data_IF_553219241137
#
_entry.id   IF_553219241137
#
_cell.length_a   1.000
_cell.length_b   1.000
_cell.length_c   1.000
_cell.angle_alpha   90.00
_cell.angle_beta   90.00
_cell.angle_gamma   90.00
#
_symmetry.space_group_name_H-M   'P 1'
#
loop_
_entity.id
_entity.type
_entity.pdbx_description
1 polymer ?
#
# COMPACT_ATOMS: atom_id res chain seq x y z
N UNK A 1 6.10 -9.68 18.70
CA UNK A 1 5.21 -10.65 17.58
C UNK A 1 6.50 -11.38 16.85
N UNK A 2 6.07 -12.70 17.52
CA UNK A 2 7.39 -14.10 16.58
C UNK A 2 6.31 -14.84 15.11
N UNK A 3 6.56 -14.78 14.01
CA UNK A 3 6.24 -14.78 12.74
C UNK A 3 6.50 -16.21 12.98
N UNK A 4 5.95 -17.21 12.82
CA UNK A 4 6.26 -18.63 12.12
C UNK A 4 5.30 -18.98 10.93
N UNK A 5 6.64 -20.18 10.45
CA UNK A 5 5.48 -20.76 9.06
C UNK A 5 4.35 -20.65 9.29
N UNK A 6 3.50 -21.41 10.03
CA UNK A 6 2.21 -21.52 10.14
C UNK A 6 1.37 -20.40 10.09
N UNK A 7 2.00 -19.38 10.75
CA UNK A 7 1.08 -17.75 10.96
C UNK A 7 1.32 -16.97 9.71
N UNK A 8 2.41 -17.36 8.55
CA UNK A 8 2.37 -16.68 7.21
C UNK A 8 1.23 -17.60 6.62
N UNK A 9 1.34 -18.93 6.49
CA UNK A 9 0.36 -19.83 5.53
C UNK A 9 -1.26 -19.34 6.27
N UNK A 10 -1.28 -19.18 7.68
CA UNK A 10 -2.98 -18.60 7.69
C UNK A 10 -3.16 -16.95 7.22
N UNK A 11 -2.24 -16.26 7.56
CA UNK A 11 -2.15 -14.74 6.52
C UNK A 11 -2.61 -14.93 5.39
N UNK A 12 -1.83 -15.68 4.61
CA UNK A 12 -1.82 -16.49 3.32
C UNK A 12 -3.24 -16.31 3.28
N UNK A 13 -3.69 -17.42 3.45
CA UNK A 13 -5.28 -18.19 3.24
C UNK A 13 -6.79 -17.34 3.27
N UNK A 14 -6.32 -16.31 4.64
CA UNK A 14 -6.82 -14.61 4.90
C UNK A 14 -7.46 -13.99 3.61
N UNK A 15 -6.20 -13.43 3.03
CA UNK A 15 -6.27 -12.84 2.00
C UNK A 15 -6.71 -13.51 0.67
N UNK A 16 -6.22 -14.76 0.44
CA UNK A 16 -7.25 -15.73 -0.66
C UNK A 16 -8.49 -15.65 -0.11
N UNK A 17 -9.14 -16.06 0.70
CA UNK A 17 -10.64 -15.65 1.14
C UNK A 17 -11.02 -14.35 0.97
N UNK A 18 -10.51 -13.27 1.78
CA UNK A 18 -11.11 -12.14 1.71
C UNK A 18 -10.71 -11.38 0.35
N UNK A 19 -10.20 -11.26 -0.37
CA UNK A 19 -9.29 -10.67 -2.20
C UNK A 19 -9.40 -9.19 -1.20
N UNK A 20 -9.03 -8.34 -0.25
CA UNK A 20 -8.59 -7.29 0.27
C UNK A 20 -8.24 -6.24 -1.18
N UNK A 21 -9.16 -5.23 -0.77
CA UNK A 21 -8.37 -4.53 -2.03
C UNK A 21 -7.70 -3.49 -1.45
N UNK A 22 -6.07 -3.18 -1.46
CA UNK A 22 -4.75 -2.81 -0.89
C UNK A 22 -4.57 -1.87 -2.06
N UNK A 23 -4.47 -0.43 -1.70
CA UNK A 23 -3.89 0.70 -1.96
C UNK A 23 -2.70 0.89 -2.43
N UNK A 24 -1.95 0.96 -3.46
CA UNK A 24 -0.42 0.78 -3.64
C UNK A 24 -0.15 2.42 -4.33
N UNK A 25 0.87 3.14 -3.45
CA UNK A 25 1.16 3.88 -4.34
C UNK A 25 2.73 4.32 -4.26
N UNK A 26 3.27 4.03 -5.47
CA UNK A 26 4.96 3.78 -5.77
C UNK A 26 5.34 4.29 -6.62
N UNK A 27 6.80 4.46 -7.27
CA UNK A 27 6.85 5.28 -8.55
C UNK A 27 6.87 4.11 -9.55
N UNK A 28 7.13 4.97 -10.39
CA UNK A 28 6.63 4.23 -11.99
C UNK A 28 7.36 3.14 -12.33
N UNK A 29 8.41 2.69 -11.82
CA UNK A 29 9.34 1.71 -12.33
C UNK A 29 9.44 0.52 -11.65
N UNK A 30 8.38 0.81 -10.15
CA UNK A 30 8.24 -0.38 -10.01
C UNK A 30 6.29 -0.79 -9.81
N UNK A 31 5.90 0.06 -10.23
CA UNK A 31 4.30 -0.12 -10.18
C UNK A 31 3.69 -1.16 -10.80
N UNK A 32 4.28 -2.07 -11.96
CA UNK A 32 3.62 -3.66 -12.42
C UNK A 32 3.86 -4.35 -11.41
N UNK A 33 5.25 -4.41 -10.87
CA UNK A 33 5.92 -5.48 -10.33
C UNK A 33 4.97 -5.66 -9.04
N UNK A 34 4.23 -3.86 -8.21
CA UNK A 34 3.94 -4.24 -6.99
C UNK A 34 2.14 -4.26 -7.31
N UNK A 35 1.92 -3.89 -7.92
CA UNK A 35 0.57 -4.55 -8.51
C UNK A 35 0.53 -6.27 -8.96
N UNK A 36 1.24 -6.78 -9.47
CA UNK A 36 1.66 -8.63 -9.83
C UNK A 36 1.40 -9.23 -9.02
N UNK A 37 2.42 -8.78 -7.41
CA UNK A 37 3.02 -9.44 -6.37
C UNK A 37 1.93 -9.57 -5.18
N UNK A 38 0.71 -8.67 -5.26
CA UNK A 38 -0.69 -8.33 -4.66
C UNK A 38 -1.59 -9.24 -5.13
N UNK A 39 -1.25 -9.25 -6.81
CA UNK A 39 -2.14 -10.13 -7.01
C UNK A 39 -2.23 -11.77 -7.00
N UNK A 40 -1.05 -11.95 -7.30
CA UNK A 40 -0.55 -13.09 -6.82
C UNK A 40 -0.44 -13.06 -5.27
N UNK A 41 -0.70 -12.79 -4.42
CA UNK A 41 -0.74 -13.11 -3.05
C UNK A 41 -2.47 -13.17 -2.79
N UNK A 42 -3.23 -12.75 -3.66
CA UNK A 42 -4.48 -13.07 -4.05
C UNK A 42 -5.41 -11.87 -3.44
N UNK A 43 -4.84 -10.40 -3.30
CA UNK A 43 -5.56 -9.35 -3.11
C UNK A 43 -5.67 -8.59 -4.54
N UNK A 44 -6.66 -7.55 -4.11
CA UNK A 44 -6.89 -6.89 -5.20
C UNK A 44 -5.98 -5.27 -5.24
N UNK A 45 -5.29 -5.15 -6.10
CA UNK A 45 -4.17 -3.96 -6.31
C UNK A 45 -5.61 -2.63 -6.84
N UNK A 46 -4.72 -1.42 -6.42
CA UNK A 46 -5.50 -0.39 -6.89
C UNK A 46 -4.16 0.28 -6.65
N UNK A 47 -3.55 1.01 -8.07
CA UNK A 47 -2.22 2.26 -7.84
C UNK A 47 -2.66 3.64 -8.22
N UNK A 48 -3.84 3.97 -7.83
CA UNK A 48 -3.93 5.39 -7.80
C UNK A 48 -3.09 6.47 -7.12
N UNK A 49 -2.39 7.09 -7.68
CA UNK A 49 -1.98 8.26 -7.12
C UNK A 49 -2.04 9.54 -7.50
N UNK A 50 -2.79 10.09 -7.87
CA UNK A 50 -3.16 11.64 -8.16
C UNK A 50 -3.79 12.21 -6.76
N UNK A 51 -3.39 13.38 -6.12
CA UNK A 51 -3.32 13.67 -5.06
C UNK A 51 -5.34 14.31 -4.99
N UNK A 52 -5.84 14.27 -6.18
CA UNK A 52 -7.57 14.44 -6.19
C UNK A 52 -8.32 13.83 -6.27
N UNK A 53 -7.51 12.04 -6.03
CA UNK A 53 -8.86 10.91 -6.05
C UNK A 53 -8.20 10.28 -4.88
N UNK A 54 -7.17 10.15 -4.08
CA UNK A 54 -6.46 9.10 -3.27
C UNK A 54 -7.36 9.01 -1.95
N UNK A 55 -7.58 10.50 -1.68
CA UNK A 55 -8.50 10.35 -0.47
C UNK A 55 -9.40 9.54 -0.96
N UNK A 56 -10.27 9.11 -1.47
CA UNK A 56 -11.86 8.31 -1.84
C UNK A 56 -10.96 7.13 -2.04
N UNK A 57 -9.70 6.53 -3.02
CA UNK A 57 -9.29 5.32 -3.39
C UNK A 57 -9.28 4.81 -1.79
N UNK A 58 -8.21 5.91 -1.01
CA UNK A 58 -8.01 5.08 0.32
C UNK A 58 -9.34 4.55 1.21
N UNK A 59 -10.55 5.66 1.03
CA UNK A 59 -11.59 5.19 1.97
C UNK A 59 -12.42 4.22 1.28
N UNK A 60 -11.86 3.67 0.20
CA UNK A 60 -12.78 1.89 -0.50
C UNK A 60 -11.95 0.73 -0.36
N UNK A 61 -10.94 1.07 0.28
CA UNK A 61 -9.69 0.09 0.38
C UNK A 61 -8.90 -0.35 1.73
N UNK A 62 -8.83 -1.49 1.74
CA UNK A 62 -8.57 -2.25 3.47
C UNK A 62 -7.45 -1.79 4.06
N UNK A 63 -6.41 -1.43 3.01
CA UNK A 63 -4.96 -0.95 3.91
C UNK A 63 -4.37 0.02 2.28
N UNK A 64 -3.33 0.68 3.15
CA UNK A 64 -2.49 1.71 2.33
C UNK A 64 -1.27 1.39 2.35
N UNK A 65 -0.37 0.94 1.26
CA UNK A 65 0.92 0.53 1.40
C UNK A 65 1.62 1.72 0.50
N UNK A 66 2.04 2.78 1.27
CA UNK A 66 3.17 4.01 0.71
C UNK A 66 4.81 3.40 0.50
N UNK A 67 5.23 3.69 -0.86
CA UNK A 67 6.53 3.80 -1.17
C UNK A 67 7.27 4.99 -1.28
N UNK A 68 8.14 5.45 0.30
CA UNK A 68 8.60 6.79 -0.17
C UNK A 68 10.05 7.18 -1.39
N UNK A 69 10.14 6.46 -1.96
CA UNK A 69 11.09 6.05 -3.15
C UNK A 69 10.47 7.15 -4.39
N UNK A 70 8.82 7.36 -4.30
CA UNK A 70 8.34 7.92 -5.43
C UNK A 70 7.79 8.81 -4.66
N UNK A 71 9.17 9.74 -5.17
CA UNK A 71 8.94 11.45 -4.99
C UNK A 71 8.14 11.94 -5.44
N UNK A 72 7.57 12.20 -6.73
CA UNK A 72 6.26 13.02 -7.45
C UNK A 72 5.47 12.63 -6.41
N UNK A 73 5.01 11.54 -5.84
CA UNK A 73 3.92 11.40 -5.28
C UNK A 73 3.74 11.37 -3.69
N UNK A 74 4.54 12.27 -2.89
CA UNK A 74 4.88 12.55 -1.88
C UNK A 74 3.09 13.03 -1.57
N UNK A 75 2.37 14.13 -2.23
CA UNK A 75 1.48 14.56 -1.56
C UNK A 75 0.30 14.09 -1.54
N UNK A 76 0.46 12.95 -2.55
CA UNK A 76 -0.81 12.20 -2.55
C UNK A 76 -0.97 10.80 -1.73
N UNK A 77 0.64 10.53 -1.40
CA UNK A 77 0.65 9.51 0.17
C UNK A 77 0.27 10.52 1.13
N UNK A 78 0.54 11.83 1.37
CA UNK A 78 0.19 12.72 2.57
C UNK A 78 -1.82 12.46 2.82
N UNK A 79 -2.48 12.96 1.96
CA UNK A 79 -3.62 12.83 1.61
C UNK A 79 -4.10 11.34 1.84
N UNK A 80 -3.56 10.21 1.49
CA UNK A 80 -4.35 9.07 1.48
C UNK A 80 -3.31 8.63 2.70
N UNK A 81 -2.49 8.90 3.66
CA UNK A 81 -2.16 8.24 4.99
C UNK A 81 -2.91 9.31 6.20
N UNK A 82 -3.03 9.94 5.93
CA UNK A 82 -3.96 11.02 6.64
C UNK A 82 -5.69 10.25 7.11
N UNK A 83 -6.23 9.83 5.73
CA UNK A 83 -6.96 9.12 5.63
C UNK A 83 -7.90 8.00 6.07
N UNK A 84 -6.20 7.63 5.91
CA UNK A 84 -6.39 5.60 5.85
C UNK A 84 -6.09 5.78 7.68
N UNK A 85 -5.69 6.83 8.13
CA UNK A 85 -5.34 6.78 9.86
C UNK A 85 -6.89 7.36 10.20
N UNK A 86 -7.72 8.29 9.52
CA UNK A 86 -8.57 8.42 10.35
C UNK A 86 -9.99 7.52 10.44
N UNK A 87 -9.45 6.54 9.00
CA UNK A 87 -10.25 4.77 9.08
C UNK A 87 -9.70 4.00 10.04
N UNK A 88 -8.98 4.00 9.86
CA UNK A 88 -7.88 2.71 11.22
C UNK A 88 -7.60 1.89 10.50
N UNK A 89 -7.16 2.10 9.34
CA UNK A 89 -6.43 1.06 7.82
C UNK A 89 -5.59 0.84 8.06
N UNK A 90 -5.05 -0.21 8.44
CA UNK A 90 -3.28 -0.22 8.03
C UNK A 90 -2.47 0.31 6.93
N UNK A 91 -1.53 0.58 7.66
CA UNK A 91 -0.36 1.41 6.16
C UNK A 91 1.13 0.93 6.62
N UNK A 92 1.47 0.41 5.47
CA UNK A 92 3.11 -0.27 5.30
C UNK A 92 3.54 1.22 4.84
N UNK A 93 4.44 1.47 4.94
CA UNK A 93 5.79 2.70 4.46
C UNK A 93 6.78 1.67 4.32
N UNK A 94 7.66 1.64 3.23
CA UNK A 94 9.01 1.50 2.33
C UNK A 94 9.25 2.66 2.17
N UNK A 95 10.34 3.04 3.39
CA UNK A 95 11.15 4.45 3.44
C UNK A 95 12.30 4.23 2.69
N UNK A 96 12.58 3.29 1.42
CA UNK A 96 13.32 3.64 0.75
C UNK A 96 13.65 4.43 0.11
N UNK A 97 15.22 5.11 0.40
CA UNK A 97 15.15 6.15 -0.25
C UNK A 97 15.70 7.44 0.53
N UNK A 98 14.56 7.54 1.92
CA UNK A 98 14.94 8.43 2.54
C UNK A 98 15.82 9.24 3.01
N UNK A 99 17.24 8.57 3.22
CA UNK A 99 18.08 9.57 3.73
C UNK A 99 19.18 9.60 2.69
N UNK A 100 18.90 9.74 1.25
CA UNK A 100 19.64 10.04 -0.02
C UNK A 100 19.31 11.19 -0.51
N UNK A 101 18.34 12.17 0.16
CA UNK A 101 17.45 13.05 -0.20
C UNK A 101 17.40 13.92 1.25
N UNK A 102 17.04 15.77 1.09
CA UNK A 102 16.45 16.48 1.99
C UNK A 102 15.24 16.65 1.49
N UNK A 103 14.99 16.22 0.58
CA UNK A 103 13.69 16.22 0.03
C UNK A 103 12.94 15.52 0.74
#
# INVERSE_FOLDING_TARGET
>A
MKFSGEKVVEIYEKIQQKRPIIHCITNAVTVNDCANILLAAGASPTMAHHPCEVEEITAGTASLICNFGAISDYEAMKTAGKRAHALGHPIVIDPFGVSGSSY
#
